data_IF_203782272102
#
_entry.id   IF_203782272102
#
_cell.length_a   1.000
_cell.length_b   1.000
_cell.length_c   1.000
_cell.angle_alpha   90.00
_cell.angle_beta   90.00
_cell.angle_gamma   90.00
#
_symmetry.space_group_name_H-M   'P 1'
#
loop_
_entity.id
_entity.type
_entity.pdbx_description
1 polymer ?
#
# COMPACT_ATOMS: atom_id res chain seq x y z
N UNK A 1 -22.58 -12.74 -19.90
CA UNK A 1 -21.58 -12.70 -20.66
C UNK A 1 -20.78 -13.86 -19.62
N UNK A 2 -20.72 -13.04 -18.24
CA UNK A 2 -20.52 -14.06 -17.27
C UNK A 2 -20.15 -14.87 -17.16
N UNK A 3 -21.61 -15.53 -17.20
CA UNK A 3 -21.86 -17.21 -17.00
C UNK A 3 -21.82 -17.80 -18.11
N UNK A 4 -21.53 -17.40 -19.71
CA UNK A 4 -21.42 -17.76 -21.02
C UNK A 4 -19.32 -17.90 -20.95
N UNK A 5 -19.06 -16.91 -20.49
CA UNK A 5 -17.70 -17.24 -20.79
C UNK A 5 -17.26 -18.01 -19.46
N UNK A 6 -17.62 -18.52 -18.35
CA UNK A 6 -17.23 -19.54 -17.57
C UNK A 6 -17.11 -21.02 -17.96
N UNK A 7 -18.42 -20.72 -18.73
CA UNK A 7 -18.85 -22.00 -19.73
C UNK A 7 -18.02 -22.20 -20.91
N UNK A 8 -16.98 -21.64 -21.17
CA UNK A 8 -16.33 -21.52 -22.10
C UNK A 8 -14.96 -22.06 -21.48
N UNK A 9 -14.83 -21.25 -20.90
CA UNK A 9 -13.41 -21.73 -19.73
C UNK A 9 -13.57 -21.97 -18.26
N UNK A 10 -14.25 -22.95 -17.89
CA UNK A 10 -14.34 -23.04 -16.79
C UNK A 10 -13.52 -22.69 -15.30
N UNK A 11 -12.35 -22.80 -15.80
CA UNK A 11 -10.97 -22.56 -15.02
C UNK A 11 -10.22 -21.13 -15.04
N UNK A 12 -10.86 -20.19 -15.78
CA UNK A 12 -10.50 -18.83 -16.03
C UNK A 12 -10.79 -18.28 -14.46
N UNK A 13 -9.52 -18.06 -14.37
CA UNK A 13 -9.70 -17.13 -12.93
C UNK A 13 -10.28 -15.80 -12.97
N UNK A 14 -9.81 -14.85 -13.84
CA UNK A 14 -10.50 -13.71 -13.91
C UNK A 14 -12.00 -13.73 -14.09
N UNK A 15 -12.50 -14.85 -14.90
CA UNK A 15 -14.02 -15.02 -15.19
C UNK A 15 -14.79 -15.25 -13.72
N UNK A 16 -13.96 -16.42 -13.09
CA UNK A 16 -14.49 -16.72 -11.94
C UNK A 16 -14.22 -15.77 -10.68
N UNK A 17 -13.16 -14.70 -10.82
CA UNK A 17 -13.50 -13.94 -9.61
C UNK A 17 -14.05 -12.51 -9.85
N UNK A 18 -14.53 -12.55 -11.56
CA UNK A 18 -15.48 -11.36 -11.51
C UNK A 18 -17.00 -12.11 -11.26
N UNK A 19 -17.21 -13.11 -11.52
CA UNK A 19 -18.70 -13.54 -10.96
C UNK A 19 -19.13 -13.83 -9.21
N UNK A 20 -17.65 -14.03 -8.43
CA UNK A 20 -17.56 -13.74 -7.14
C UNK A 20 -17.32 -12.66 -6.91
N UNK A 21 -17.30 -11.41 -6.68
CA UNK A 21 -17.58 -9.88 -6.78
C UNK A 21 -18.62 -9.48 -7.18
N UNK A 22 -18.94 -10.12 -8.17
CA UNK A 22 -21.03 -8.86 -8.18
C UNK A 22 -22.02 -9.31 -6.72
N UNK A 23 -21.81 -10.14 -6.28
CA UNK A 23 -22.43 -9.90 -4.83
C UNK A 23 -21.84 -9.17 -3.99
N UNK A 24 -22.48 -8.54 -3.77
CA UNK A 24 -22.18 -7.63 -2.76
C UNK A 24 -22.03 -8.24 -1.32
N UNK A 25 -21.32 -8.86 -0.37
CA UNK A 25 -20.71 -9.84 1.31
C UNK A 25 -19.52 -8.72 1.51
N UNK A 26 -20.21 -8.74 2.88
CA UNK A 26 -18.67 -8.73 3.80
C UNK A 26 -17.49 -9.33 3.45
N UNK A 27 -16.45 -8.75 3.34
CA UNK A 27 -15.07 -8.81 3.35
C UNK A 27 -14.67 -10.07 3.81
N UNK A 28 -14.98 -10.47 4.73
CA UNK A 28 -14.85 -12.12 5.56
C UNK A 28 -15.23 -13.08 4.97
N UNK A 29 -16.61 -12.78 4.15
CA UNK A 29 -17.05 -13.39 3.44
C UNK A 29 -16.99 -14.15 1.89
N UNK A 30 -15.59 -13.03 1.43
CA UNK A 30 -14.94 -13.75 0.03
C UNK A 30 -13.79 -14.76 0.84
N UNK A 31 -13.31 -14.37 1.66
CA UNK A 31 -11.79 -15.21 2.47
C UNK A 31 -11.84 -16.53 1.81
N UNK A 32 -12.96 -17.47 2.02
CA UNK A 32 -12.80 -19.17 1.84
C UNK A 32 -13.33 -19.11 0.08
N UNK A 33 -13.85 -18.11 -0.24
CA UNK A 33 -13.92 -18.53 -2.06
C UNK A 33 -12.95 -18.13 -2.65
N UNK A 34 -12.04 -17.15 -2.29
CA UNK A 34 -11.01 -16.74 -2.62
C UNK A 34 -10.20 -18.12 -2.51
N UNK A 35 -9.56 -18.27 -1.65
CA UNK A 35 -8.70 -18.96 -0.86
C UNK A 35 -9.03 -20.66 -1.67
N UNK A 36 -10.16 -21.01 -1.66
CA UNK A 36 -10.56 -22.09 -3.15
C UNK A 36 -10.09 -21.50 -4.54
N UNK A 37 -10.53 -20.75 -4.90
CA UNK A 37 -10.10 -19.97 -6.33
C UNK A 37 -8.44 -19.91 -6.97
N UNK A 38 -7.52 -19.38 -5.40
CA UNK A 38 -6.30 -19.50 -4.88
C UNK A 38 -5.35 -20.98 -5.53
N UNK A 39 -6.23 -21.90 -4.67
CA UNK A 39 -5.95 -23.30 -4.85
C UNK A 39 -6.51 -23.58 -6.41
N UNK A 40 -7.42 -23.74 -6.46
CA UNK A 40 -7.67 -24.24 -8.00
C UNK A 40 -6.63 -23.59 -9.35
N UNK A 41 -6.44 -22.27 -9.12
CA UNK A 41 -5.80 -21.47 -10.07
C UNK A 41 -3.80 -22.03 -10.08
N UNK A 42 -3.49 -22.15 -8.76
CA UNK A 42 -2.61 -22.83 -8.30
C UNK A 42 -2.06 -24.09 -8.78
N UNK A 43 -2.96 -25.16 -8.91
CA UNK A 43 -3.75 -26.27 -9.17
C UNK A 43 -2.94 -26.29 -10.94
N UNK A 44 -4.22 -25.91 -11.57
CA UNK A 44 -3.83 -25.95 -13.18
C UNK A 44 -2.71 -25.02 -13.30
N UNK A 45 -2.23 -24.24 -12.59
CA UNK A 45 -0.88 -23.97 -13.62
C UNK A 45 0.32 -24.68 -13.12
N UNK A 46 -0.02 -25.11 -12.30
CA UNK A 46 1.20 -26.39 -11.84
C UNK A 46 1.33 -27.91 -12.84
N UNK A 47 -0.27 -28.35 -12.92
CA UNK A 47 -0.37 -29.14 -14.36
C UNK A 47 -0.04 -28.76 -15.62
N UNK A 48 -0.07 -27.42 -15.83
CA UNK A 48 0.50 -27.31 -17.35
C UNK A 48 2.30 -26.69 -16.93
N UNK A 49 2.92 -26.98 -15.92
CA UNK A 49 4.01 -26.54 -16.06
C UNK A 49 4.46 -25.49 -15.76
N UNK A 50 3.47 -24.19 -15.63
CA UNK A 50 3.63 -22.73 -15.93
C UNK A 50 4.44 -22.25 -14.62
N UNK A 51 3.37 -22.75 -13.54
CA UNK A 51 3.76 -21.92 -12.31
C UNK A 51 5.44 -22.07 -12.01
N UNK A 52 6.15 -23.14 -12.12
CA UNK A 52 7.51 -22.61 -11.36
C UNK A 52 8.44 -22.51 -12.60
N UNK A 53 8.04 -22.35 -13.59
CA UNK A 53 8.93 -21.66 -14.54
C UNK A 53 8.88 -20.44 -14.37
N UNK A 54 7.68 -19.49 -13.91
CA UNK A 54 7.35 -17.99 -14.19
C UNK A 54 7.51 -17.80 -12.67
N UNK A 55 8.61 -18.13 -12.11
CA UNK A 55 8.68 -17.67 -10.49
C UNK A 55 9.29 -16.38 -10.96
N UNK A 56 8.70 -15.62 -10.50
CA UNK A 56 10.04 -14.12 -10.36
C UNK A 56 8.93 -13.17 -11.23
N UNK A 57 8.62 -13.69 -12.19
CA UNK A 57 7.77 -12.70 -13.96
C UNK A 57 6.16 -13.32 -14.17
N UNK A 58 5.59 -13.87 -13.01
CA UNK A 58 4.42 -13.69 -12.97
C UNK A 58 3.35 -12.82 -13.73
N UNK A 59 3.49 -11.37 -13.35
CA UNK A 59 2.88 -10.21 -14.05
C UNK A 59 2.99 -10.29 -15.86
N UNK A 60 4.37 -10.82 -16.10
CA UNK A 60 4.88 -10.71 -17.19
C UNK A 60 3.92 -11.55 -17.88
N UNK A 61 3.89 -13.03 -17.58
CA UNK A 61 3.21 -14.15 -18.09
C UNK A 61 2.02 -14.15 -17.71
N UNK A 62 1.20 -14.07 -19.10
CA UNK A 62 -0.32 -13.98 -19.41
C UNK A 62 -1.02 -14.81 -18.47
N UNK A 63 -0.54 -16.27 -18.94
CA UNK A 63 -1.51 -17.20 -18.07
C UNK A 63 -1.39 -17.48 -16.57
N UNK A 64 -0.41 -16.99 -15.54
CA UNK A 64 -0.49 -16.32 -14.33
C UNK A 64 -0.96 -15.05 -13.57
N UNK A 65 -1.44 -14.33 -14.45
CA UNK A 65 -1.27 -12.89 -14.60
C UNK A 65 -2.66 -12.96 -13.57
N UNK A 66 -3.52 -13.72 -14.07
CA UNK A 66 -5.37 -13.92 -13.19
C UNK A 66 -4.79 -14.33 -11.95
N UNK A 67 -3.68 -15.04 -11.71
CA UNK A 67 -3.54 -15.93 -10.29
C UNK A 67 -2.79 -14.90 -9.42
N UNK A 68 -1.64 -14.21 -10.23
CA UNK A 68 -0.85 -13.40 -9.10
C UNK A 68 -2.27 -11.59 -8.81
N UNK A 69 -2.82 -11.62 -9.79
CA UNK A 69 -4.31 -10.70 -9.36
C UNK A 69 -5.45 -10.37 -8.32
N UNK A 70 -5.13 -12.07 -8.62
CA UNK A 70 -6.24 -12.55 -7.54
C UNK A 70 -5.57 -12.67 -6.13
N UNK A 71 -4.59 -12.96 -5.91
CA UNK A 71 -3.03 -13.12 -4.88
C UNK A 71 -3.37 -11.44 -4.22
N UNK A 72 -3.40 -10.40 -5.00
CA UNK A 72 -3.48 -9.50 -4.77
C UNK A 72 -4.62 -8.83 -4.24
N UNK A 73 -5.91 -9.35 -4.45
CA UNK A 73 -7.12 -9.25 -4.05
C UNK A 73 -7.33 -9.65 -2.73
N UNK A 74 -7.04 -10.75 -2.64
CA UNK A 74 -6.80 -11.44 -1.46
C UNK A 74 -5.67 -10.90 -0.19
N UNK A 75 -5.07 -10.41 -0.60
CA UNK A 75 -3.98 -9.26 0.17
C UNK A 75 -4.74 -8.52 0.98
N UNK A 76 -5.75 -7.92 -0.21
CA UNK A 76 -6.41 -6.49 0.46
C UNK A 76 -7.68 -6.70 1.48
N UNK A 77 -7.91 -8.29 0.86
CA UNK A 77 -9.63 -8.79 1.64
C UNK A 77 -8.91 -9.36 2.93
N UNK A 78 -7.50 -9.77 3.76
CA UNK A 78 -6.91 -9.79 4.24
C UNK A 78 -6.84 -8.66 5.74
N UNK A 79 -6.57 -7.39 4.69
CA UNK A 79 -6.36 -6.25 5.42
C UNK A 79 -7.56 -5.79 6.03
N UNK A 80 -8.80 -5.72 5.14
CA UNK A 80 -9.94 -5.18 5.50
C UNK A 80 -10.63 -5.69 6.84
N UNK A 81 -10.05 -7.02 6.77
CA UNK A 81 -10.63 -8.47 8.18
C UNK A 81 -9.48 -7.77 9.63
N UNK A 82 -9.16 -7.14 9.27
CA UNK A 82 -7.53 -7.00 10.18
C UNK A 82 -6.98 -7.96 9.97
N UNK A 83 -6.44 -9.17 9.12
CA UNK A 83 -5.93 -10.45 9.20
C UNK A 83 -4.18 -10.60 8.61
N UNK A 84 -3.75 -8.92 9.87
CA UNK A 84 -2.76 -8.63 8.95
C UNK A 84 -1.30 -9.21 8.73
N UNK A 85 -1.23 -10.53 9.39
CA UNK A 85 0.15 -11.21 9.55
C UNK A 85 -0.37 -11.92 7.96
N UNK A 86 -1.34 -12.33 8.03
CA UNK A 86 -1.80 -13.11 6.86
C UNK A 86 -1.35 -12.16 5.52
N UNK A 87 -2.06 -11.41 5.83
CA UNK A 87 -1.81 -10.19 4.55
C UNK A 87 -0.27 -10.02 4.30
N UNK A 88 0.76 -9.80 5.07
CA UNK A 88 1.99 -9.60 5.24
C UNK A 88 2.74 -10.74 4.48
N UNK A 89 2.35 -12.12 4.79
CA UNK A 89 2.95 -13.44 4.37
C UNK A 89 1.98 -13.77 2.70
N UNK A 90 1.13 -13.02 2.46
CA UNK A 90 0.88 -13.31 1.01
C UNK A 90 1.70 -12.24 0.07
N UNK A 91 1.49 -11.22 0.65
CA UNK A 91 2.90 -9.74 0.49
C UNK A 91 3.76 -10.38 -0.27
N UNK A 92 4.52 -10.73 1.01
CA UNK A 92 6.07 -11.70 0.72
C UNK A 92 5.97 -12.52 -0.25
N UNK A 93 4.58 -13.46 -0.65
CA UNK A 93 4.94 -14.71 -1.74
C UNK A 93 4.31 -13.64 -3.16
N UNK A 94 4.07 -12.74 -3.16
CA UNK A 94 3.39 -11.89 -4.55
C UNK A 94 4.62 -11.29 -4.95
N UNK A 95 5.22 -11.05 -3.97
CA UNK A 95 7.57 -10.53 -4.54
C UNK A 95 8.06 -11.17 -4.42
N UNK A 96 7.90 -12.35 -4.76
CA UNK A 96 8.50 -13.46 -4.26
C UNK A 96 8.43 -14.09 -5.66
N UNK A 97 6.94 -13.88 -6.26
CA UNK A 97 6.18 -14.54 -7.52
C UNK A 97 6.65 -13.52 -8.97
N UNK A 98 6.58 -12.21 -8.22
CA UNK A 98 6.97 -11.31 -9.58
C UNK A 98 7.58 -10.31 -8.55
N UNK A 99 9.01 -10.58 -9.22
CA UNK A 99 9.74 -9.73 -8.31
C UNK A 99 10.19 -8.03 -8.94
N UNK A 100 9.36 -8.01 -9.92
CA UNK A 100 9.23 -6.57 -10.83
C UNK A 100 7.83 -5.55 -9.73
N UNK A 101 7.44 -6.19 -9.08
CA UNK A 101 6.31 -5.63 -7.98
C UNK A 101 5.43 -4.93 -8.96
N UNK A 102 5.01 -5.46 -10.13
CA UNK A 102 3.98 -4.48 -11.16
C UNK A 102 2.43 -3.83 -10.32
N UNK A 103 2.12 -4.58 -9.18
CA UNK A 103 1.48 -4.24 -8.36
C UNK A 103 1.40 -2.89 -7.83
N UNK A 104 2.59 -2.98 -7.16
CA UNK A 104 2.72 -2.04 -6.01
C UNK A 104 2.64 -2.60 -5.00
N UNK A 105 2.61 -4.10 -4.53
CA UNK A 105 2.60 -4.35 -2.54
C UNK A 105 3.41 -4.11 -1.87
N UNK A 106 4.68 -3.69 -3.24
CA UNK A 106 5.65 -3.07 -1.92
C UNK A 106 5.18 -2.00 -0.75
N UNK A 107 4.39 -1.06 -1.24
CA UNK A 107 3.65 0.08 -0.26
C UNK A 107 2.59 -0.49 0.64
N UNK A 108 1.61 -1.09 0.37
CA UNK A 108 1.12 -1.99 0.99
C UNK A 108 1.99 -2.61 2.70
N UNK A 109 2.91 -3.42 1.81
CA UNK A 109 3.38 -4.09 2.77
C UNK A 109 4.75 -3.16 3.79
N UNK A 110 5.14 -2.13 3.50
CA UNK A 110 5.46 -0.96 4.28
C UNK A 110 4.76 -0.15 5.03
N UNK A 111 3.41 -0.32 4.35
CA UNK A 111 2.57 -0.05 6.22
C UNK A 111 2.13 -0.81 6.86
N UNK A 112 2.23 -2.23 6.32
CA UNK A 112 2.09 -3.35 7.36
C UNK A 112 2.69 -3.65 8.24
N UNK A 113 4.36 -3.17 8.38
CA UNK A 113 5.07 -3.63 8.63
C UNK A 113 5.29 -2.11 9.71
N UNK A 114 5.08 -1.38 9.28
CA UNK A 114 5.00 0.28 10.31
C UNK A 114 4.05 -0.07 11.00
N UNK A 115 2.63 -0.85 10.85
CA UNK A 115 1.44 -0.98 11.68
C UNK A 115 1.86 -2.05 12.81
N UNK A 116 2.61 -2.87 12.24
CA UNK A 116 2.97 -4.16 12.93
C UNK A 116 4.18 -3.74 13.88
N UNK A 117 4.96 -2.41 13.85
CA UNK A 117 6.57 -2.13 14.55
C UNK A 117 7.42 -3.01 14.25
N UNK A 118 7.51 -3.54 12.96
CA UNK A 118 8.57 -3.97 12.65
C UNK A 118 9.29 -3.61 11.52
N UNK A 119 10.25 -2.92 12.30
CA UNK A 119 11.26 -2.02 11.61
C UNK A 119 12.43 -2.74 10.67
N UNK A 120 12.83 -3.83 11.35
CA UNK A 120 13.56 -4.78 10.68
C UNK A 120 12.71 -5.11 8.95
N UNK A 121 12.01 -5.23 9.00
CA UNK A 121 11.22 -5.99 7.51
C UNK A 121 10.94 -4.50 6.82
N UNK A 122 10.36 -3.43 7.31
CA UNK A 122 10.57 -2.23 6.71
C UNK A 122 11.71 -1.88 6.11
N UNK A 123 12.53 -1.84 7.26
CA UNK A 123 14.10 -1.26 6.45
C UNK A 123 14.57 -2.61 5.65
N UNK A 124 14.04 -3.59 5.85
CA UNK A 124 14.79 -4.49 4.67
C UNK A 124 13.90 -4.32 3.55
N UNK A 125 12.97 -4.20 3.22
CA UNK A 125 12.16 -3.80 2.07
C UNK A 125 12.53 -2.76 1.45
N UNK A 126 12.70 -1.49 2.16
CA UNK A 126 12.83 -0.41 1.58
C UNK A 126 14.82 -0.55 1.18
N UNK A 127 15.41 -1.44 1.27
CA UNK A 127 16.53 -1.59 0.63
C UNK A 127 16.63 -2.59 -0.42
N UNK A 128 15.53 -3.35 -0.18
CA UNK A 128 15.37 -4.32 -1.58
C UNK A 128 14.66 -3.37 -2.96
N UNK A 129 14.16 -2.36 -2.52
CA UNK A 129 12.95 -1.33 -3.33
C UNK A 129 14.05 0.13 -3.45
N UNK A 130 15.42 0.60 -2.37
CA UNK A 130 15.80 1.68 -3.02
C UNK A 130 16.52 2.37 -3.68
N UNK A 131 16.79 1.79 -4.83
CA UNK A 131 17.44 2.71 -6.25
C UNK A 131 15.83 2.80 -7.15
N UNK A 132 14.87 2.07 -6.80
CA UNK A 132 13.79 2.25 -7.82
C UNK A 132 12.42 3.45 -6.98
N UNK A 133 12.62 4.20 -5.84
CA UNK A 133 11.50 3.87 -5.17
C UNK A 133 11.97 4.98 -3.94
N UNK A 134 12.11 6.39 -4.01
CA UNK A 134 11.99 7.42 -2.95
C UNK A 134 10.62 7.82 -3.01
N UNK A 135 9.34 7.07 -2.99
CA UNK A 135 8.01 7.68 -3.15
C UNK A 135 7.52 7.82 -1.79
N UNK A 136 6.29 8.75 -1.70
CA UNK A 136 5.50 9.00 -0.70
C UNK A 136 5.57 7.49 -0.19
N UNK A 137 4.67 6.96 -0.44
CA UNK A 137 4.46 5.53 -0.19
C UNK A 137 5.28 4.71 0.56
N UNK A 138 6.62 4.70 0.55
CA UNK A 138 7.79 4.19 1.35
C UNK A 138 8.07 5.21 2.48
N UNK A 139 8.27 6.85 2.28
CA UNK A 139 8.67 7.80 2.88
C UNK A 139 7.43 7.83 3.98
N UNK A 140 6.77 8.07 3.69
CA UNK A 140 5.84 8.38 4.87
C UNK A 140 5.26 7.50 6.21
N UNK A 141 5.11 6.18 5.76
CA UNK A 141 4.61 5.10 6.44
C UNK A 141 6.55 5.24 7.73
N UNK A 142 7.61 5.37 7.12
CA UNK A 142 9.04 5.20 7.43
C UNK A 142 9.07 6.40 8.28
N UNK A 143 8.90 7.77 8.25
CA UNK A 143 8.80 9.17 9.40
C UNK A 143 7.93 8.63 10.05
N UNK A 144 7.01 7.89 9.76
CA UNK A 144 5.67 7.18 11.55
C UNK A 144 6.06 6.31 12.02
N UNK A 145 7.54 5.58 11.76
CA UNK A 145 7.85 4.40 11.96
C UNK A 145 9.18 5.05 13.19
N UNK A 146 9.87 6.35 12.56
CA UNK A 146 11.20 7.06 12.97
C UNK A 146 10.44 7.95 14.22
N UNK A 147 9.11 8.27 14.38
CA UNK A 147 8.66 9.12 15.06
C UNK A 147 8.39 8.68 16.51
N UNK A 148 7.28 6.80 16.10
CA UNK A 148 7.09 5.99 17.14
C UNK A 148 8.39 5.44 17.84
N UNK A 149 9.61 5.47 17.45
CA UNK A 149 11.08 4.64 18.22
C UNK A 149 11.67 5.61 18.50
N UNK A 150 10.90 7.53 18.97
CA UNK A 150 11.64 8.34 19.45
C UNK A 150 12.61 8.67 18.43
N UNK A 151 12.98 8.50 17.33
CA UNK A 151 13.96 8.88 16.11
C UNK A 151 13.84 9.96 15.75
N UNK A 152 13.85 11.01 16.72
CA UNK A 152 12.49 12.39 16.16
C UNK A 152 13.55 13.11 14.80
N UNK A 153 14.65 13.11 15.15
CA UNK A 153 15.48 14.03 14.07
C UNK A 153 15.77 13.39 12.46
N UNK A 154 15.79 11.60 12.66
CA UNK A 154 16.00 10.61 11.32
C UNK A 154 14.18 11.15 11.01
N UNK A 155 13.33 11.16 11.56
CA UNK A 155 11.88 11.13 11.31
C UNK A 155 11.82 12.74 10.30
N UNK A 156 12.60 14.38 10.85
CA UNK A 156 12.26 15.00 10.29
C UNK A 156 13.36 15.16 9.33
N UNK A 157 14.48 14.17 8.97
CA UNK A 157 15.10 14.44 7.93
C UNK A 157 14.33 13.76 6.73
N UNK A 158 13.21 12.54 7.11
CA UNK A 158 12.54 11.93 5.82
C UNK A 158 11.54 12.97 5.74
N UNK A 159 10.50 13.28 6.54
CA UNK A 159 9.67 14.27 6.34
C UNK A 159 10.50 15.77 4.97
N UNK A 160 11.32 16.28 5.59
CA UNK A 160 12.27 17.16 4.80
C UNK A 160 12.27 16.43 3.80
N UNK A 161 13.09 15.51 3.17
CA UNK A 161 13.16 15.12 1.68
C UNK A 161 11.64 15.28 1.64
N UNK A 162 10.38 14.74 2.15
CA UNK A 162 8.98 14.43 1.45
C UNK A 162 9.04 15.87 1.03
N UNK A 163 9.18 17.31 1.67
CA UNK A 163 8.79 18.51 1.38
C UNK A 163 9.21 18.74 0.39
N UNK A 164 10.40 18.62 -0.20
CA UNK A 164 11.41 18.84 -1.58
C UNK A 164 10.90 18.19 -1.97
N UNK A 165 10.33 16.85 -2.40
CA UNK A 165 9.95 16.44 -3.64
C UNK A 165 8.44 16.70 -4.11
N UNK A 166 7.83 16.71 -3.21
CA UNK A 166 6.05 16.76 -3.32
C UNK A 166 5.67 18.23 -2.91
N UNK A 167 5.15 18.80 -4.17
CA UNK A 167 4.85 20.12 -3.65
C UNK A 167 3.58 19.92 -3.24
N UNK A 168 2.85 21.01 -1.90
CA UNK A 168 1.88 21.10 -1.51
C UNK A 168 2.08 20.05 -0.16
N UNK A 169 2.91 19.28 -0.04
CA UNK A 169 3.22 18.24 0.82
C UNK A 169 2.91 18.68 2.69
N UNK A 170 2.98 20.27 2.53
CA UNK A 170 2.83 20.92 4.09
C UNK A 170 2.00 20.87 4.11
N UNK A 171 0.39 21.34 3.14
CA UNK A 171 -0.56 21.32 3.30
C UNK A 171 -1.45 20.17 3.48
N UNK A 172 -0.98 19.08 2.75
CA UNK A 172 -1.19 17.36 3.04
C UNK A 172 -0.91 17.83 4.85
N UNK A 173 0.17 17.81 5.38
CA UNK A 173 0.15 17.59 6.60
C UNK A 173 -0.58 18.63 7.79
N UNK A 174 -0.86 19.73 7.49
CA UNK A 174 -2.04 20.32 7.86
C UNK A 174 -3.27 19.67 7.63
N UNK A 175 -3.35 19.39 6.93
CA UNK A 175 -4.89 18.83 6.43
C UNK A 175 -5.15 17.18 6.85
N UNK A 176 -3.95 16.68 7.40
CA UNK A 176 -3.59 15.45 7.84
C UNK A 176 -4.11 15.58 9.32
N UNK A 177 -3.43 16.15 9.75
CA UNK A 177 -3.39 17.25 11.28
C UNK A 177 -4.69 17.63 11.79
N UNK A 178 -5.67 17.73 11.12
CA UNK A 178 -7.10 18.64 10.91
C UNK A 178 -8.07 17.34 10.55
N UNK A 179 -7.81 16.03 10.39
CA UNK A 179 -8.65 15.48 10.25
C UNK A 179 -9.62 15.04 8.88
N UNK A 180 -8.67 16.15 7.86
CA UNK A 180 -9.78 16.81 7.01
C UNK A 180 -9.52 15.22 5.93
N UNK A 181 -8.71 14.97 5.82
CA UNK A 181 -8.46 13.29 4.88
C UNK A 181 -8.68 11.87 4.64
N UNK A 182 -10.13 12.34 6.06
CA UNK A 182 -10.64 11.45 6.51
C UNK A 182 -11.76 10.92 5.82
N UNK A 183 -12.26 12.07 4.93
CA UNK A 183 -13.97 12.30 4.13
C UNK A 183 -13.36 10.99 3.14
N UNK A 184 -14.49 10.21 3.26
CA UNK A 184 -14.36 8.95 1.79
C UNK A 184 -15.39 9.47 0.61
N UNK A 185 -16.13 10.86 0.25
CA UNK A 185 -16.30 11.50 -0.20
C UNK A 185 -15.41 12.22 -1.21
N UNK A 186 -14.35 12.80 -0.89
CA UNK A 186 -13.28 13.16 -1.65
C UNK A 186 -12.34 11.93 -2.41
N UNK A 187 -12.38 10.97 -2.12
CA UNK A 187 -11.25 9.80 -2.55
C UNK A 187 -10.67 10.52 -3.79
N UNK A 188 -9.36 10.27 -4.26
CA UNK A 188 -8.58 10.39 -5.29
C UNK A 188 -8.34 9.03 -6.27
N UNK A 189 -9.26 9.25 -7.74
CA UNK A 189 -8.77 8.11 -8.16
C UNK A 189 -7.85 8.39 -8.77
N UNK A 190 -7.65 9.76 -9.28
CA UNK A 190 -6.43 10.60 -10.08
C UNK A 190 -5.26 11.29 -9.37
N UNK A 191 -4.11 10.86 -9.75
CA UNK A 191 -3.14 11.87 -9.27
C UNK A 191 -2.32 12.93 -10.05
N UNK A 192 -1.66 13.49 -9.17
CA UNK A 192 -0.32 13.95 -10.36
C UNK A 192 0.81 13.92 -10.02
N UNK A 193 1.88 13.70 -9.88
CA UNK A 193 3.29 12.58 -9.13
C UNK A 193 3.61 14.08 -8.57
N UNK A 194 4.96 13.78 -7.63
CA UNK A 194 5.18 14.50 -7.36
C UNK A 194 4.52 15.64 -6.71
N UNK A 195 3.16 15.60 -6.45
CA UNK A 195 2.07 16.37 -5.76
C UNK A 195 1.47 16.52 -4.73
N UNK A 196 0.80 16.95 -4.08
CA UNK A 196 -0.38 16.86 -2.44
C UNK A 196 -0.84 15.35 -2.96
N UNK A 197 -1.38 15.62 -4.26
CA UNK A 197 -2.37 14.49 -4.67
C UNK A 197 -2.34 12.94 -4.61
N UNK A 198 -0.50 12.59 -4.78
CA UNK A 198 -0.03 11.49 -4.87
C UNK A 198 -0.09 11.38 -3.35
N UNK A 199 0.34 12.22 -2.58
CA UNK A 199 0.49 11.57 -0.94
C UNK A 199 -0.54 11.69 -0.31
N UNK A 200 -1.66 12.44 -0.59
CA UNK A 200 -3.27 11.92 -0.17
C UNK A 200 -3.47 10.99 -0.92
N UNK A 201 -3.44 10.39 -1.67
CA UNK A 201 -3.92 8.82 -2.70
C UNK A 201 -3.43 7.65 -1.54
N UNK A 202 -1.93 7.94 -1.34
CA UNK A 202 -0.87 6.54 -0.73
C UNK A 202 -1.96 6.81 0.61
N UNK A 203 -2.48 7.91 1.23
CA UNK A 203 -2.57 7.69 2.39
C UNK A 203 -4.25 7.00 2.45
N UNK A 204 -4.89 7.67 1.82
CA UNK A 204 -6.08 7.32 1.25
C UNK A 204 -6.12 5.60 0.84
N UNK A 205 -5.28 5.07 0.44
CA UNK A 205 -5.25 3.72 0.39
C UNK A 205 -4.63 2.98 1.48
N UNK A 206 -4.31 3.76 2.66
CA UNK A 206 -3.77 3.22 3.75
C UNK A 206 -4.01 3.63 4.82
N UNK A 207 -5.71 3.95 5.13
CA UNK A 207 -6.16 4.95 6.18
C UNK A 207 -6.06 3.68 7.75
N UNK A 208 -5.58 2.58 7.49
CA UNK A 208 -5.64 1.55 8.58
C UNK A 208 -4.54 1.80 9.28
N UNK A 209 -3.51 2.60 8.62
CA UNK A 209 -1.85 2.93 9.50
C UNK A 209 -2.58 4.16 10.05
N UNK A 210 -3.27 5.25 9.25
CA UNK A 210 -3.24 6.45 9.88
C UNK A 210 -4.35 6.97 10.75
N UNK A 211 -5.41 5.88 11.05
CA UNK A 211 -6.89 6.56 11.62
C UNK A 211 -6.33 7.08 13.41
N UNK A 212 -5.58 6.16 13.76
CA UNK A 212 -5.23 6.74 14.89
C UNK A 212 -4.01 7.22 15.23
N UNK A 213 -3.23 7.67 14.08
CA UNK A 213 -1.80 8.54 13.86
C UNK A 213 -1.75 10.01 14.09
N UNK A 214 -2.86 10.56 14.60
CA UNK A 214 -3.20 12.00 14.77
C UNK A 214 -2.06 12.97 15.66
N UNK A 215 -1.67 12.46 16.71
CA UNK A 215 -0.38 12.88 17.46
C UNK A 215 1.16 12.69 16.10
N UNK A 216 1.55 12.22 15.29
CA UNK A 216 2.49 11.95 14.59
C UNK A 216 2.02 13.72 13.36
N UNK A 217 0.72 13.26 12.85
CA UNK A 217 0.74 14.62 12.06
C UNK A 217 0.79 16.01 12.61
N UNK A 218 0.33 16.16 13.67
CA UNK A 218 0.34 17.42 14.61
C UNK A 218 2.00 17.76 15.12
N UNK A 219 2.68 16.42 15.31
CA UNK A 219 4.32 16.67 15.55
C UNK A 219 4.95 16.99 13.97
N UNK A 220 4.42 16.47 13.33
CA UNK A 220 5.12 16.66 11.96
C UNK A 220 4.78 17.91 11.36
N UNK A 221 3.75 18.60 11.50
CA UNK A 221 3.12 19.95 11.16
C UNK A 221 4.11 20.96 11.89
N UNK A 222 4.46 20.79 13.13
CA UNK A 222 5.11 21.58 14.31
C UNK A 222 7.10 21.53 13.62
N UNK A 223 7.06 20.36 13.45
CA UNK A 223 8.55 19.75 13.17
C UNK A 223 8.96 20.89 11.54
N UNK A 224 8.09 20.88 10.77
CA UNK A 224 7.90 21.53 9.42
C UNK A 224 7.57 22.76 9.07
N UNK A 225 7.23 23.49 10.15
CA UNK A 225 7.22 24.77 10.69
C UNK A 225 8.31 25.92 10.60
N UNK A 226 8.99 26.63 9.57
CA UNK A 226 10.29 27.67 9.78
C UNK A 226 10.07 28.05 11.37
N UNK A 227 10.88 28.60 12.12
CA UNK A 227 10.66 29.13 13.18
C UNK A 227 10.57 30.41 12.91
N UNK A 228 9.49 30.82 13.55
CA UNK A 228 8.90 32.60 13.65
C UNK A 228 10.47 33.44 13.44
N UNK A 229 10.23 34.03 12.60
CA UNK A 229 12.05 35.09 13.17
C UNK A 229 11.79 35.69 13.50
N UNK A 230 12.39 36.24 15.07
CA UNK A 230 11.92 37.30 15.64
C UNK A 230 11.99 38.85 15.19
N UNK A 231 11.23 39.56 15.48
CA UNK A 231 11.07 40.93 14.38
C UNK A 231 12.55 41.39 15.80
N UNK A 232 13.03 41.89 14.77
CA UNK A 232 14.05 42.28 16.03
C UNK A 232 13.61 44.13 15.80
N UNK A 233 13.13 44.27 17.02
CA UNK A 233 12.88 45.64 18.01
C UNK A 233 13.71 46.44 17.32
N UNK A 234 13.60 47.09 16.27
CA UNK A 234 14.43 48.36 16.14
C UNK A 234 14.05 49.79 17.21
N UNK A 235 14.92 49.65 18.35
CA UNK A 235 14.60 50.96 19.57
C UNK A 235 15.23 51.80 18.51
N UNK A 236 14.47 53.07 18.66
CA UNK A 236 14.81 54.53 18.31
C UNK A 236 15.10 54.95 19.75
#
# INVERSE_FOLDING_TARGET
YLEKAKELEPKNLDVLSALLFLDKRAYHEYLPDVERLLALGKEDLRERKIYQQSVGDFYQVLETRPYIRLMHMYMFLLQQCMMLRKAIAVGKEILKLNCSDNLGVRYTLMHLYVYMEDEYNALKLMRQFKEVDDSAGFQLPLALLYFQEGKSEEAKGVLKRLSTTYRGFRSFLKDAAELRLLDESEYIDEYQLYTESEVVSCYQENLFLWDSRQEFFQWARKAMTPPRKKKEQTTT
#
